data_IF_161520433834
#
_entry.id   IF_161520433834
#
_cell.length_a   1.000
_cell.length_b   1.000
_cell.length_c   1.000
_cell.angle_alpha   90.00
_cell.angle_beta   90.00
_cell.angle_gamma   90.00
#
_symmetry.space_group_name_H-M   'P 1'
#
loop_
_entity.id
_entity.type
_entity.pdbx_description
1 polymer ?
#
# COMPACT_ATOMS: atom_id res chain seq x y z
N UNK A 1 8.82 -24.06 7.79
CA UNK A 1 7.75 -23.69 8.00
C UNK A 1 8.11 -22.96 6.71
N UNK A 2 7.08 -23.02 5.76
CA UNK A 2 7.08 -22.13 4.62
C UNK A 2 6.03 -20.89 5.02
N UNK A 3 6.80 -19.80 5.00
CA UNK A 3 5.90 -18.58 4.94
C UNK A 3 5.15 -18.57 3.68
N UNK A 4 3.73 -18.76 4.06
CA UNK A 4 2.72 -18.25 2.93
C UNK A 4 3.29 -17.12 2.71
N UNK A 5 3.21 -16.70 1.29
CA UNK A 5 3.59 -15.96 0.49
C UNK A 5 1.95 -14.78 0.66
N UNK A 6 2.07 -14.28 1.22
CA UNK A 6 0.76 -13.12 1.80
C UNK A 6 1.06 -11.90 1.17
N UNK A 7 0.17 -12.05 -0.07
CA UNK A 7 0.53 -11.13 -1.46
C UNK A 7 -0.81 -10.28 -0.95
N UNK A 8 -0.62 -9.43 -0.97
CA UNK A 8 -2.47 -8.20 -0.31
C UNK A 8 -2.77 -7.81 -2.22
N UNK A 9 -4.12 -7.38 -2.21
CA UNK A 9 -4.42 -6.37 -3.13
C UNK A 9 -4.38 -5.03 -2.39
N UNK A 10 -4.26 -4.45 -3.68
CA UNK A 10 -4.41 -2.67 -3.08
C UNK A 10 -5.22 -2.49 -2.39
N UNK A 11 -6.23 -3.22 -2.20
CA UNK A 11 -7.59 -2.23 -1.15
C UNK A 11 -6.85 -3.11 0.01
N UNK A 12 -6.15 -3.84 0.37
CA UNK A 12 -5.60 -4.47 1.65
C UNK A 12 -4.41 -3.45 1.78
N UNK A 13 -3.54 -3.66 0.78
CA UNK A 13 -2.45 -2.87 1.14
C UNK A 13 -2.89 -1.49 1.56
N UNK A 14 -4.15 -0.15 0.88
CA UNK A 14 -4.23 0.54 1.34
C UNK A 14 -4.75 0.98 2.48
N UNK A 15 -5.40 -0.13 2.96
CA UNK A 15 -6.37 -0.77 4.55
C UNK A 15 -5.18 -0.51 5.33
N UNK A 16 -4.03 -1.36 5.01
CA UNK A 16 -2.49 -1.52 6.22
C UNK A 16 -2.09 -0.36 6.29
N UNK A 17 -1.93 0.95 5.00
CA UNK A 17 -1.12 1.63 4.88
C UNK A 17 -1.83 2.93 5.35
N UNK A 18 -3.37 2.95 5.92
CA UNK A 18 -4.17 3.89 6.44
C UNK A 18 -4.61 5.13 5.19
N UNK A 19 -4.47 4.49 3.76
CA UNK A 19 -4.98 5.67 2.44
C UNK A 19 -5.84 5.01 1.86
N UNK A 20 -6.31 5.77 0.69
CA UNK A 20 -6.85 4.82 -0.19
C UNK A 20 -6.67 4.04 -1.22
N UNK A 21 -7.25 3.20 -2.04
CA UNK A 21 -6.31 2.72 -2.74
C UNK A 21 -6.70 3.50 -3.98
N UNK A 22 -7.38 4.20 -4.47
CA UNK A 22 -7.02 5.39 -5.47
C UNK A 22 -5.80 6.39 -5.20
N UNK A 23 -5.60 6.34 -3.94
CA UNK A 23 -4.58 7.31 -3.56
C UNK A 23 -2.80 6.50 -3.98
N UNK A 24 -2.78 5.54 -3.60
CA UNK A 24 -1.88 4.46 -4.13
C UNK A 24 -1.71 4.71 -5.71
N UNK A 25 -2.91 4.30 -6.54
CA UNK A 25 -3.04 4.11 -8.12
C UNK A 25 -2.35 5.44 -8.49
N UNK A 26 -3.23 6.78 -7.70
CA UNK A 26 -2.41 8.35 -8.18
C UNK A 26 -1.08 8.03 -7.64
N UNK A 27 -0.35 8.25 -6.82
CA UNK A 27 0.92 8.29 -6.71
C UNK A 27 2.07 7.25 -7.30
N UNK A 28 1.51 6.07 -7.81
CA UNK A 28 2.02 5.09 -8.59
C UNK A 28 2.35 5.47 -10.28
N UNK A 29 0.90 6.15 -10.85
CA UNK A 29 0.69 6.66 -12.04
C UNK A 29 1.43 7.97 -12.07
N UNK A 30 2.24 8.92 -10.72
CA UNK A 30 2.49 10.05 -10.75
C UNK A 30 4.33 9.74 -11.11
N UNK A 31 4.68 8.38 -10.97
CA UNK A 31 5.76 8.26 -10.47
C UNK A 31 6.10 8.48 -8.77
N UNK A 32 5.95 8.83 -7.90
CA UNK A 32 5.66 9.59 -6.69
C UNK A 32 6.00 8.10 -5.73
N UNK A 33 5.77 6.69 -5.87
CA UNK A 33 5.09 5.40 -5.84
C UNK A 33 5.78 4.91 -6.79
N UNK A 34 6.82 3.52 -6.02
CA UNK A 34 7.47 2.26 -6.83
C UNK A 34 6.30 1.54 -7.82
N UNK A 35 6.31 1.35 -8.86
CA UNK A 35 5.36 1.08 -9.02
C UNK A 35 4.75 -0.85 -8.65
N UNK A 36 3.49 -1.17 -8.76
CA UNK A 36 3.02 -2.28 -8.26
C UNK A 36 3.73 -3.65 -8.71
N UNK A 37 4.11 -4.51 -7.93
CA UNK A 37 4.33 -5.59 -8.71
C UNK A 37 3.21 -6.43 -8.95
N UNK A 38 3.02 -6.97 -10.67
CA UNK A 38 2.23 -7.74 -10.88
C UNK A 38 2.26 -9.22 -11.24
N UNK A 39 1.19 -9.86 -11.06
CA UNK A 39 1.11 -10.88 -11.11
C UNK A 39 1.14 -11.39 -12.71
N UNK A 40 0.87 -12.41 -13.47
CA UNK A 40 1.06 -12.33 -15.03
C UNK A 40 -0.57 -12.37 -15.48
N UNK A 41 -1.40 -12.50 -14.84
CA UNK A 41 -2.59 -11.49 -15.38
C UNK A 41 -2.21 -10.25 -15.41
N UNK A 42 -1.61 -9.18 -14.93
CA UNK A 42 -1.76 -8.02 -14.88
C UNK A 42 -2.08 -7.11 -13.27
N UNK A 43 -2.71 -8.04 -12.82
CA UNK A 43 -3.14 -7.57 -11.28
C UNK A 43 -2.30 -6.75 -10.18
N UNK A 44 -2.58 -6.24 -9.88
CA UNK A 44 -1.68 -5.51 -8.67
C UNK A 44 -1.54 -6.55 -7.53
N UNK A 45 -0.33 -6.59 -6.92
CA UNK A 45 -0.03 -7.29 -5.60
C UNK A 45 1.22 -6.48 -4.90
N UNK A 46 1.39 -7.01 -3.64
CA UNK A 46 1.99 -5.82 -2.46
C UNK A 46 2.09 -7.13 -1.69
N UNK A 47 3.64 -7.01 -1.48
CA UNK A 47 4.01 -8.03 -0.28
C UNK A 47 4.01 -7.33 0.60
N UNK A 48 4.50 -8.34 1.85
CA UNK A 48 5.07 -7.46 3.39
C UNK A 48 6.19 -6.57 3.38
N UNK A 49 6.93 -6.65 2.31
CA UNK A 49 8.03 -6.17 2.48
C UNK A 49 7.51 -4.73 1.19
N UNK A 50 6.60 -5.02 0.31
CA UNK A 50 6.19 -3.36 -0.34
C UNK A 50 5.61 -2.80 0.70
N UNK A 51 4.65 -3.43 1.32
CA UNK A 51 3.97 -2.28 2.51
C UNK A 51 4.83 -1.53 3.23
N UNK A 52 5.91 -2.11 3.30
CA UNK A 52 7.23 -1.79 4.89
C UNK A 52 7.58 -0.74 4.11
N UNK A 53 8.25 -0.74 2.77
CA UNK A 53 8.66 0.12 1.56
C UNK A 53 7.99 1.32 1.42
N UNK A 54 6.98 1.32 1.25
CA UNK A 54 5.59 2.46 1.39
C UNK A 54 5.72 3.17 2.88
N UNK A 55 5.65 2.47 3.81
CA UNK A 55 5.48 3.20 4.44
C UNK A 55 6.98 3.98 5.34
N UNK A 56 7.84 3.53 4.69
CA UNK A 56 9.42 4.42 4.44
C UNK A 56 9.32 5.45 3.81
N UNK A 57 8.37 5.52 2.99
CA UNK A 57 8.25 6.63 1.84
C UNK A 57 7.29 7.61 2.70
N UNK A 58 6.61 7.57 3.98
CA UNK A 58 5.67 8.16 4.25
C UNK A 58 4.21 8.12 3.90
N UNK A 59 3.80 6.93 3.24
CA UNK A 59 2.31 6.46 2.57
C UNK A 59 1.82 6.50 3.61
N UNK A 60 0.68 6.85 3.99
CA UNK A 60 -0.21 6.40 5.32
C UNK A 60 -0.20 7.69 6.73
N UNK A 61 1.07 8.46 6.64
CA UNK A 61 1.39 8.97 7.89
C UNK A 61 0.52 10.29 8.27
N UNK A 62 -0.34 11.04 7.06
CA UNK A 62 -1.09 11.85 7.17
C UNK A 62 -2.31 11.41 7.80
N UNK A 63 -2.73 10.20 7.44
CA UNK A 63 -4.08 9.63 7.51
C UNK A 63 -4.27 9.56 9.81
N UNK A 64 -3.25 9.22 10.32
CA UNK A 64 -3.23 8.98 11.37
C UNK A 64 -3.31 10.55 12.20
N UNK A 65 -3.35 11.38 11.61
CA UNK A 65 -3.53 12.50 12.39
C UNK A 65 -4.94 13.29 12.48
N UNK A 66 -5.33 12.77 11.44
CA UNK A 66 -7.58 13.28 11.25
C UNK A 66 -8.36 12.29 12.54
N UNK A 67 -7.46 11.08 12.25
CA UNK A 67 -8.60 9.84 13.11
C UNK A 67 -8.28 10.24 14.38
N UNK A 68 -6.86 10.33 14.92
CA UNK A 68 -6.46 10.75 16.33
C UNK A 68 -7.24 11.72 17.07
N UNK A 69 -8.15 12.96 16.36
CA UNK A 69 -8.93 13.91 17.12
C UNK A 69 -10.38 13.53 16.88
N UNK A 70 -10.85 12.78 17.10
CA UNK A 70 -12.59 12.47 16.72
C UNK A 70 -13.06 11.60 17.03
N UNK A 71 -13.15 10.76 18.61
CA UNK A 71 -13.54 10.35 19.23
C UNK A 71 -14.40 10.92 21.20
#
# INVERSE_FOLDING_TARGET
MLEKQHTLTIGQAADQLGVSPSWLRFGERLGSLPPARRTQGGWRYYTPEDIGRLRRLGVGERKRRIEANGG
#
